data_IF_838927180117
#
_entry.id   IF_838927180117
#
_cell.length_a   1.000
_cell.length_b   1.000
_cell.length_c   1.000
_cell.angle_alpha   90.00
_cell.angle_beta   90.00
_cell.angle_gamma   90.00
#
_symmetry.space_group_name_H-M   'P 1'
#
loop_
_entity.id
_entity.type
_entity.pdbx_description
1 polymer ?
#
# COMPACT_ATOMS: atom_id res chain seq x y z
N UNK A 1 -2.23 25.37 -32.10
CA UNK A 1 -3.09 24.41 -31.86
C UNK A 1 -1.98 23.07 -30.65
N UNK A 2 -2.66 23.41 -29.14
CA UNK A 2 -1.53 22.41 -28.20
C UNK A 2 -1.94 21.16 -28.27
N UNK A 3 -1.05 20.22 -28.79
CA UNK A 3 -1.01 18.96 -28.79
C UNK A 3 -1.85 18.60 -27.20
N UNK A 4 -2.71 17.43 -27.28
CA UNK A 4 -3.43 16.95 -26.32
C UNK A 4 -2.08 15.81 -25.61
N UNK A 5 -0.97 16.21 -25.16
CA UNK A 5 -0.23 15.77 -24.22
C UNK A 5 -1.11 15.01 -23.20
N UNK A 6 -1.51 13.88 -23.31
CA UNK A 6 -2.22 12.88 -22.36
C UNK A 6 -0.99 12.12 -21.52
N UNK A 7 -0.26 12.89 -20.87
CA UNK A 7 0.45 12.02 -20.12
C UNK A 7 -0.33 11.56 -19.20
N UNK A 8 -0.19 9.84 -19.36
CA UNK A 8 -0.91 8.58 -18.50
C UNK A 8 0.39 8.91 -17.36
N UNK A 9 -0.15 9.11 -16.27
CA UNK A 9 0.36 9.23 -14.62
C UNK A 9 1.40 7.58 -14.96
N UNK A 10 2.56 8.18 -14.62
CA UNK A 10 3.26 6.63 -14.36
C UNK A 10 3.13 6.70 -12.91
N UNK A 11 2.63 5.00 -12.75
CA UNK A 11 2.34 4.91 -11.28
C UNK A 11 3.45 4.74 -10.17
N UNK A 12 3.22 5.97 -9.55
CA UNK A 12 4.70 6.07 -8.50
C UNK A 12 4.63 4.91 -8.17
N UNK A 13 5.84 4.17 -8.28
CA UNK A 13 6.32 2.89 -7.73
C UNK A 13 6.49 3.36 -6.76
N UNK A 14 6.00 3.09 -5.47
CA UNK A 14 6.57 3.24 -4.23
C UNK A 14 7.10 1.97 -4.08
N UNK A 15 8.45 1.64 -3.46
CA UNK A 15 8.84 0.55 -2.64
C UNK A 15 8.38 0.40 -1.11
N UNK A 16 8.52 -1.22 -1.13
CA UNK A 16 7.67 -1.41 0.33
C UNK A 16 8.39 -0.62 1.50
N UNK A 17 9.46 -0.34 2.04
CA UNK A 17 10.32 0.70 2.62
C UNK A 17 9.36 1.42 3.38
N UNK A 18 9.11 2.68 1.85
CA UNK A 18 8.52 3.68 1.79
C UNK A 18 6.55 3.23 2.13
N UNK A 19 6.21 2.58 1.98
CA UNK A 19 5.13 2.11 2.15
C UNK A 19 4.62 1.47 3.57
N UNK A 20 5.91 1.03 4.21
CA UNK A 20 5.59 1.02 5.31
C UNK A 20 6.01 1.90 6.29
N UNK A 21 6.68 2.75 6.23
CA UNK A 21 6.82 3.77 6.69
C UNK A 21 5.98 5.08 6.79
N UNK A 22 5.36 5.35 5.62
CA UNK A 22 3.90 5.90 5.77
C UNK A 22 2.89 5.57 6.29
N UNK A 23 2.67 3.50 6.20
CA UNK A 23 1.44 3.01 7.10
C UNK A 23 2.12 3.57 8.62
N UNK A 24 3.59 2.98 9.16
CA UNK A 24 3.73 3.28 10.61
C UNK A 24 3.33 4.80 10.96
N UNK A 25 3.62 5.88 10.59
CA UNK A 25 3.55 7.07 10.42
C UNK A 25 1.64 7.33 10.46
N UNK A 26 0.92 6.85 9.69
CA UNK A 26 -0.51 7.13 9.51
C UNK A 26 -1.27 6.25 10.84
N UNK A 27 -0.74 4.85 10.79
CA UNK A 27 -1.18 3.91 12.15
C UNK A 27 -1.09 4.92 13.50
N UNK A 28 0.54 5.24 13.78
CA UNK A 28 0.47 6.13 15.30
C UNK A 28 -0.06 7.57 15.10
N UNK A 29 -0.72 8.30 14.35
CA UNK A 29 -1.11 9.59 13.97
C UNK A 29 -2.28 9.61 14.98
N UNK A 30 -3.14 8.04 15.15
CA UNK A 30 -4.34 7.64 15.44
C UNK A 30 -4.32 7.29 16.79
N UNK A 31 -3.10 6.18 17.02
CA UNK A 31 -2.78 5.62 18.07
C UNK A 31 -1.96 5.85 18.74
N UNK A 32 -1.70 5.59 20.30
CA UNK A 32 -0.40 6.11 21.20
C UNK A 32 0.12 5.23 20.49
N UNK A 33 1.44 5.21 21.05
CA UNK A 33 2.30 4.22 21.40
C UNK A 33 3.31 4.62 22.87
N UNK A 34 3.67 3.41 23.44
CA UNK A 34 4.48 3.28 24.72
C UNK A 34 5.55 3.20 24.63
N UNK A 35 6.15 2.61 23.52
CA UNK A 35 7.47 1.74 23.84
C UNK A 35 8.28 2.06 22.20
N UNK A 36 9.24 2.08 22.04
CA UNK A 36 9.94 1.77 20.92
C UNK A 36 9.74 0.53 19.94
N UNK A 37 9.20 -0.70 20.48
CA UNK A 37 9.17 -1.68 20.12
C UNK A 37 7.93 -1.77 19.29
N UNK A 38 6.89 -1.12 20.21
CA UNK A 38 5.58 -0.81 19.77
C UNK A 38 5.70 -0.54 17.81
N UNK A 39 6.69 0.65 17.95
CA UNK A 39 6.76 1.29 16.40
C UNK A 39 7.26 -0.02 15.36
N UNK A 40 8.41 -0.44 15.84
CA UNK A 40 9.18 -1.40 15.28
C UNK A 40 8.07 -2.81 15.02
N UNK A 41 7.91 -3.12 15.73
CA UNK A 41 6.38 -4.51 15.72
C UNK A 41 5.51 -3.45 14.16
N UNK A 42 4.76 -2.71 14.84
CA UNK A 42 3.79 -1.90 13.33
C UNK A 42 4.60 -2.22 12.42
N UNK A 43 6.07 -1.35 12.19
CA UNK A 43 6.58 -0.93 11.27
C UNK A 43 7.09 -2.38 10.38
N UNK A 44 7.50 -3.53 11.10
CA UNK A 44 7.71 -5.27 10.52
C UNK A 44 6.18 -5.95 10.08
N UNK A 45 5.49 -5.49 10.70
CA UNK A 45 4.21 -6.03 9.93
C UNK A 45 3.75 -5.19 8.51
N UNK A 46 3.81 -4.11 8.36
CA UNK A 46 3.27 -3.32 7.58
C UNK A 46 4.44 -3.40 6.30
N UNK A 47 6.00 -3.41 6.74
CA UNK A 47 6.49 -4.01 5.83
C UNK A 47 7.12 -5.41 4.82
N UNK A 48 6.17 -6.40 5.79
CA UNK A 48 6.07 -8.02 5.40
C UNK A 48 4.67 -7.72 4.86
N UNK A 49 4.11 -7.08 5.00
CA UNK A 49 2.68 -7.08 3.99
C UNK A 49 2.84 -6.14 2.74
N UNK A 50 3.65 -5.31 2.73
CA UNK A 50 3.88 -4.18 1.23
C UNK A 50 4.77 -5.04 0.63
N UNK A 51 5.77 -5.95 1.03
CA UNK A 51 6.44 -6.84 0.59
C UNK A 51 5.90 -8.25 -0.25
N UNK A 52 4.77 -8.85 0.51
CA UNK A 52 3.68 -9.99 0.19
C UNK A 52 3.11 -9.29 -1.03
N UNK A 53 2.56 -8.22 -0.61
CA UNK A 53 2.20 -7.46 -1.54
C UNK A 53 2.79 -7.16 -3.44
N UNK A 54 4.20 -6.89 -3.46
CA UNK A 54 4.75 -6.31 -4.08
C UNK A 54 5.32 -7.91 -4.93
N UNK A 55 5.58 -8.58 -4.02
CA UNK A 55 5.88 -9.91 -4.95
C UNK A 55 4.59 -11.05 -5.29
N UNK A 56 3.57 -10.92 -5.11
CA UNK A 56 2.27 -11.97 -4.83
C UNK A 56 1.64 -11.35 -5.57
N UNK A 57 0.93 -12.29 -6.62
CA UNK A 57 -0.47 -12.12 -8.19
C UNK A 57 -1.61 -11.47 -7.41
N UNK A 58 -2.21 -10.19 -7.95
CA UNK A 58 -3.02 -9.47 -7.39
C UNK A 58 -4.41 -10.36 -7.38
N UNK A 59 -4.31 -11.56 -8.35
CA UNK A 59 -5.69 -12.51 -8.31
C UNK A 59 -5.74 -13.44 -6.97
N UNK A 60 -4.33 -13.42 -6.16
CA UNK A 60 -4.67 -13.81 -4.94
C UNK A 60 -4.71 -13.39 -3.97
N UNK A 61 -4.25 -11.82 -3.85
CA UNK A 61 -4.42 -10.65 -2.47
C UNK A 61 -5.42 -10.31 -3.14
N UNK A 62 -6.68 -10.78 -3.78
CA UNK A 62 -8.04 -10.47 -3.93
C UNK A 62 -9.10 -11.68 -3.29
N UNK A 63 -7.91 -12.72 -2.83
CA UNK A 63 -9.13 -13.46 -2.15
C UNK A 63 -8.88 -12.80 -0.49
N UNK A 64 -7.91 -11.96 -0.29
CA UNK A 64 -7.61 -12.13 0.97
C UNK A 64 -7.75 -10.30 1.44
N UNK A 65 -8.51 -9.52 0.82
CA UNK A 65 -9.21 -8.75 0.22
C UNK A 65 -10.59 -8.18 0.64
N UNK A 66 -11.05 -7.57 1.79
CA UNK A 66 -11.94 -7.28 2.00
C UNK A 66 -12.63 -6.60 1.26
N UNK A 67 -14.30 -6.76 0.57
CA UNK A 67 -14.86 -6.48 -0.38
C UNK A 67 -15.32 -5.06 -0.92
N UNK A 68 -15.21 -4.28 -0.19
CA UNK A 68 -15.11 -2.88 -0.29
C UNK A 68 -14.05 -2.62 -1.27
N UNK A 69 -12.64 -3.22 -0.76
CA UNK A 69 -11.46 -2.81 -1.44
C UNK A 69 -11.23 -4.24 -3.20
N UNK A 70 -11.76 -4.80 -3.16
CA UNK A 70 -12.20 -6.04 -4.61
C UNK A 70 -12.97 -4.94 -5.55
N UNK A 71 -13.49 -4.04 -5.43
CA UNK A 71 -14.27 -3.50 -6.19
C UNK A 71 -13.13 -2.61 -6.64
N UNK A 72 -12.19 -1.84 -6.23
CA UNK A 72 -10.75 -1.07 -6.82
C UNK A 72 -10.18 -1.75 -7.40
N UNK A 73 -9.68 -3.12 -6.76
CA UNK A 73 -8.89 -4.01 -7.68
C UNK A 73 -9.68 -4.31 -9.02
N UNK A 74 -11.16 -4.50 -8.97
CA UNK A 74 -11.58 -4.98 -10.31
C UNK A 74 -11.50 -3.65 -11.45
N UNK A 75 -11.79 -2.55 -10.42
CA UNK A 75 -11.30 -1.36 -11.38
C UNK A 75 -10.34 -1.28 -12.10
N UNK A 76 -9.02 -1.84 -11.27
CA UNK A 76 -7.46 -1.43 -12.10
C UNK A 76 -7.10 -2.25 -13.00
N UNK A 77 -7.68 -3.50 -13.24
CA UNK A 77 -7.83 -4.30 -14.33
C UNK A 77 -8.76 -3.67 -15.93
N UNK A 78 -9.90 -3.51 -15.91
CA UNK A 78 -10.86 -2.55 -16.74
C UNK A 78 -9.68 -1.71 -17.64
#
# INVERSE_FOLDING_TARGET
MPDNISVKPTPIQRNPLDVATELTQLYFSRQPFDTVEDIQNAFLQFYSVAEFAEKTSLKYMANYTPEQLKEIIEKIYR
#
